data_IF_348696036949
#
_entry.id   IF_348696036949
#
_cell.length_a   1.000
_cell.length_b   1.000
_cell.length_c   1.000
_cell.angle_alpha   90.00
_cell.angle_beta   90.00
_cell.angle_gamma   90.00
#
_symmetry.space_group_name_H-M   'P 1'
#
loop_
_entity.id
_entity.type
_entity.pdbx_description
1 polymer ?
#
# COMPACT_ATOMS: atom_id res chain seq x y z
N UNK A 1 -2.90 5.82 47.55
CA UNK A 1 -2.16 5.27 46.41
C UNK A 1 -3.26 4.89 45.32
N UNK A 2 -3.66 5.83 44.16
CA UNK A 2 -4.27 5.44 43.24
C UNK A 2 -3.91 4.14 41.48
N UNK A 3 -4.22 2.85 42.07
CA UNK A 3 -3.49 2.32 40.97
C UNK A 3 -4.03 3.37 39.71
N UNK A 4 -3.02 3.24 38.98
CA UNK A 4 -2.76 3.45 37.10
C UNK A 4 -3.84 2.22 36.82
N UNK A 5 -4.73 2.27 36.16
CA UNK A 5 -4.95 1.06 35.31
C UNK A 5 -4.66 1.10 34.50
N UNK A 6 -3.98 0.20 33.49
CA UNK A 6 -3.36 -0.11 32.22
C UNK A 6 -4.55 0.04 31.04
N UNK A 7 -3.82 1.53 30.03
CA UNK A 7 -4.57 2.49 29.15
C UNK A 7 -4.80 1.27 28.25
N UNK A 8 -6.06 0.96 27.26
CA UNK A 8 -6.36 -0.12 26.42
C UNK A 8 -5.31 -0.05 25.68
N UNK A 9 -4.56 -0.86 24.63
CA UNK A 9 -3.98 -0.88 23.54
C UNK A 9 -4.29 -0.09 22.30
N UNK A 10 -3.64 0.89 21.98
CA UNK A 10 -4.12 1.84 20.73
C UNK A 10 -4.07 0.57 19.57
N UNK A 11 -5.59 1.36 19.20
CA UNK A 11 -5.70 0.09 17.65
C UNK A 11 -4.51 0.50 16.85
N UNK A 12 -3.90 -0.28 16.58
CA UNK A 12 -2.80 -0.24 14.96
C UNK A 12 -3.17 0.55 13.67
N UNK A 13 -2.17 1.16 13.00
CA UNK A 13 -3.21 1.39 11.97
C UNK A 13 -3.48 0.36 10.84
N UNK A 14 -4.43 0.39 9.92
CA UNK A 14 -4.85 -0.80 9.16
C UNK A 14 -3.66 -1.11 7.69
N UNK A 15 -2.77 -2.60 7.45
CA UNK A 15 -1.89 -2.61 6.83
C UNK A 15 -3.02 -3.63 4.99
N UNK A 16 -1.93 -3.27 4.54
CA UNK A 16 -2.56 -4.51 3.28
C UNK A 16 -2.58 -5.87 4.07
N UNK A 17 -3.56 -6.40 3.38
CA UNK A 17 -4.26 -7.51 3.58
C UNK A 17 -4.63 -9.07 2.29
N UNK A 18 -4.63 -7.97 1.20
CA UNK A 18 -4.65 -8.81 -0.27
C UNK A 18 -4.02 -7.61 -1.09
N UNK A 19 -3.73 -8.62 -2.17
CA UNK A 19 -3.17 -7.66 -3.35
C UNK A 19 -3.52 -8.56 -4.00
N UNK A 20 -4.40 -7.35 -5.66
CA UNK A 20 -4.82 -7.75 -6.73
C UNK A 20 -4.60 -6.89 -7.67
N UNK A 21 -4.59 -7.68 -9.39
CA UNK A 21 -4.23 -6.90 -10.29
C UNK A 21 -5.34 -6.96 -11.36
N UNK A 22 -5.54 -5.69 -11.73
CA UNK A 22 -7.23 -5.89 -12.79
C UNK A 22 -6.57 -6.74 -14.24
N UNK A 23 -7.29 -7.39 -14.82
CA UNK A 23 -7.43 -7.79 -16.30
C UNK A 23 -7.49 -6.60 -17.16
N UNK A 24 -6.30 -6.63 -17.94
CA UNK A 24 -6.62 -5.71 -19.10
C UNK A 24 -7.50 -6.34 -20.26
N UNK A 25 -8.25 -7.22 -20.08
CA UNK A 25 -9.15 -7.66 -21.07
C UNK A 25 -10.64 -7.42 -20.72
N UNK A 26 -11.05 -8.61 -19.71
CA UNK A 26 -12.01 -8.29 -18.68
C UNK A 26 -12.49 -7.25 -17.84
N UNK A 27 -11.26 -6.81 -17.15
CA UNK A 27 -11.26 -5.89 -15.88
C UNK A 27 -11.87 -6.51 -14.69
N UNK A 28 -12.12 -7.85 -14.27
CA UNK A 28 -11.73 -8.98 -13.35
C UNK A 28 -10.63 -8.49 -12.29
N UNK A 29 -10.77 -8.58 -11.34
CA UNK A 29 -9.75 -8.43 -10.46
C UNK A 29 -9.35 -9.78 -9.99
N UNK A 30 -7.93 -10.03 -10.20
CA UNK A 30 -7.53 -11.23 -9.60
C UNK A 30 -6.40 -11.22 -8.02
N UNK A 31 -6.86 -11.83 -7.50
CA UNK A 31 -5.82 -11.92 -6.07
C UNK A 31 -4.69 -12.32 -6.55
N UNK A 32 -3.44 -11.80 -6.16
CA UNK A 32 -2.06 -12.11 -6.25
C UNK A 32 -1.60 -12.34 -4.99
N UNK A 33 -0.67 -13.61 -5.23
CA UNK A 33 -0.21 -14.34 -3.74
C UNK A 33 0.53 -13.49 -2.94
N UNK A 34 1.28 -13.09 -3.27
CA UNK A 34 2.56 -12.30 -2.93
C UNK A 34 2.82 -10.69 -3.10
N UNK A 35 3.09 -10.05 -2.28
CA UNK A 35 3.76 -8.93 -2.71
C UNK A 35 4.38 -8.65 -3.68
N UNK A 36 5.62 -9.57 -3.94
CA UNK A 36 6.67 -9.37 -4.50
C UNK A 36 6.05 -9.98 -6.23
N UNK A 37 5.60 -10.77 -6.22
CA UNK A 37 4.32 -10.87 -7.59
C UNK A 37 3.34 -9.55 -7.87
N UNK A 38 2.97 -8.81 -7.07
CA UNK A 38 1.77 -7.78 -7.68
C UNK A 38 2.89 -6.57 -7.39
N UNK A 39 4.18 -6.40 -6.88
CA UNK A 39 5.18 -5.46 -7.28
C UNK A 39 5.74 -5.72 -8.53
N UNK A 40 5.83 -6.66 -9.21
CA UNK A 40 6.28 -7.26 -10.64
C UNK A 40 5.32 -6.30 -11.76
N UNK A 41 4.13 -7.61 -11.39
CA UNK A 41 2.98 -6.97 -12.39
C UNK A 41 2.90 -5.18 -12.50
N UNK A 42 3.06 -4.37 -11.34
CA UNK A 42 3.06 -3.42 -11.23
C UNK A 42 3.73 -2.44 -11.76
N UNK A 43 5.56 -2.76 -11.71
CA UNK A 43 6.19 -2.24 -12.03
C UNK A 43 6.85 -2.02 -13.77
N UNK A 44 5.73 -2.88 -14.46
CA UNK A 44 5.63 -3.11 -16.02
C UNK A 44 4.21 -3.05 -16.50
N UNK A 45 3.53 -2.79 -15.96
CA UNK A 45 1.86 -2.59 -16.15
C UNK A 45 1.60 -1.71 -17.03
N UNK A 46 2.37 -0.57 -17.74
CA UNK A 46 1.97 0.07 -19.21
C UNK A 46 2.36 -0.74 -20.22
N UNK A 47 3.50 -1.34 -20.27
CA UNK A 47 4.07 -2.04 -21.24
C UNK A 47 3.50 -3.34 -21.28
N UNK A 48 3.24 -3.87 -20.08
CA UNK A 48 3.03 -5.80 -19.87
C UNK A 48 2.06 -5.34 -19.10
N UNK A 49 0.27 -5.31 -19.63
CA UNK A 49 -0.67 -5.48 -18.49
C UNK A 49 -1.09 -6.92 -18.14
N UNK A 50 -1.54 -6.77 -17.17
CA UNK A 50 -1.93 -8.16 -16.45
C UNK A 50 -3.33 -8.91 -17.42
N UNK A 51 -2.84 -10.18 -17.54
CA UNK A 51 -4.25 -11.22 -17.91
C UNK A 51 -4.24 -12.01 -17.17
N UNK A 52 -5.46 -12.49 -17.12
CA UNK A 52 -6.07 -13.23 -16.17
C UNK A 52 -5.44 -15.14 -16.12
N UNK A 53 -4.78 -15.32 -18.19
CA UNK A 53 -4.28 -16.42 -18.57
C UNK A 53 -2.56 -16.14 -18.01
N UNK A 54 -1.97 -14.94 -17.20
CA UNK A 54 -0.86 -15.22 -16.60
C UNK A 54 -1.35 -16.09 -15.26
N UNK A 55 -2.28 -16.00 -14.52
CA UNK A 55 -2.55 -16.82 -13.50
C UNK A 55 -2.54 -18.44 -13.89
N UNK A 56 -1.98 -19.58 -13.55
CA UNK A 56 -2.53 -21.25 -14.22
C UNK A 56 -3.43 -21.56 -13.82
N UNK A 57 -4.82 -21.98 -14.60
CA UNK A 57 -6.04 -22.31 -14.69
C UNK A 57 -6.72 -21.31 -14.71
N UNK A 58 -6.68 -20.05 -15.08
CA UNK A 58 -7.66 -18.89 -14.87
C UNK A 58 -8.02 -17.85 -16.06
N UNK A 59 -9.08 -18.07 -16.61
CA UNK A 59 -9.56 -17.27 -17.81
C UNK A 59 -10.24 -16.37 -17.42
N UNK A 60 -10.79 -15.19 -18.24
CA UNK A 60 -11.32 -14.35 -18.67
C UNK A 60 -13.09 -14.42 -18.16
N UNK A 61 -13.33 -15.86 -18.53
CA UNK A 61 -14.85 -16.26 -18.59
C UNK A 61 -15.42 -16.46 -16.58
N UNK A 62 -13.79 -16.97 -16.09
CA UNK A 62 -14.39 -17.21 -14.90
C UNK A 62 -14.37 -16.17 -13.66
N UNK A 63 -15.23 -16.45 -12.98
CA UNK A 63 -15.45 -14.72 -11.71
C UNK A 63 -14.60 -14.23 -11.42
N UNK A 64 -14.74 -12.72 -10.66
CA UNK A 64 -13.46 -11.98 -10.68
C UNK A 64 -13.13 -13.03 -8.96
N UNK A 65 -11.71 -13.01 -8.62
CA UNK A 65 -11.62 -13.36 -7.36
C UNK A 65 -11.61 -12.71 -6.36
N UNK A 66 -12.09 -11.08 -6.64
CA UNK A 66 -12.94 -10.11 -5.44
C UNK A 66 -13.37 -8.94 -6.27
N UNK A 67 -14.07 -8.47 -6.03
CA UNK A 67 -15.08 -7.56 -6.49
C UNK A 67 -14.54 -6.59 -5.80
N UNK A 68 -14.31 -4.96 -6.30
CA UNK A 68 -14.15 -4.05 -6.23
C UNK A 68 -15.78 -3.30 -5.43
N UNK A 69 -15.73 -3.25 -4.33
CA UNK A 69 -17.26 -3.00 -3.69
C UNK A 69 -16.83 -1.99 -2.34
N UNK A 70 -17.43 -1.81 -1.68
CA UNK A 70 -17.12 -0.84 -0.32
C UNK A 70 -16.72 -2.16 0.86
N UNK A 71 -16.97 -3.31 0.81
CA UNK A 71 -16.48 -4.19 1.62
C UNK A 71 -15.27 -3.91 2.02
N UNK A 72 -14.36 -3.13 1.74
CA UNK A 72 -12.68 -3.26 2.13
C UNK A 72 -12.63 -1.51 1.38
N UNK A 73 -11.64 -1.27 2.28
CA UNK A 73 -10.48 0.01 1.23
C UNK A 73 -9.67 -0.24 0.26
N UNK A 74 -9.88 -0.01 -0.95
CA UNK A 74 -9.25 0.02 -2.02
C UNK A 74 -8.32 0.99 -2.17
N UNK A 75 -6.80 0.67 -2.24
CA UNK A 75 -5.54 1.43 -2.80
C UNK A 75 -5.05 1.00 -4.22
N UNK A 76 -5.36 1.99 -5.10
CA UNK A 76 -4.37 1.65 -6.17
C UNK A 76 -3.15 2.73 -6.35
N UNK A 77 -2.27 1.71 -6.43
CA UNK A 77 -0.74 2.26 -7.10
C UNK A 77 -0.62 3.08 -7.97
N UNK A 78 0.59 4.24 -8.26
CA UNK A 78 0.89 4.47 -9.45
C UNK A 78 1.41 3.39 -10.29
N UNK A 79 0.89 3.42 -11.63
CA UNK A 79 1.63 2.20 -12.86
C UNK A 79 2.85 2.69 -12.87
N UNK A 80 3.62 1.53 -12.87
CA UNK A 80 5.01 1.62 -13.25
C UNK A 80 6.09 1.58 -12.18
N UNK A 81 5.62 2.12 -11.13
CA UNK A 81 6.10 1.96 -9.95
C UNK A 81 7.21 0.78 -9.57
N UNK A 82 8.51 1.44 -9.32
CA UNK A 82 9.69 0.13 -9.43
C UNK A 82 9.15 -0.94 -8.09
N UNK A 83 9.60 -2.12 -8.75
CA UNK A 83 9.88 -3.57 -7.61
C UNK A 83 10.55 -3.01 -6.71
N UNK A 84 10.39 -3.18 -5.34
CA UNK A 84 11.22 -3.39 -4.31
C UNK A 84 12.47 -4.08 -4.63
N UNK A 85 13.66 -3.40 -4.31
CA UNK A 85 15.06 -4.11 -4.51
C UNK A 85 15.16 -5.01 -3.54
N UNK A 86 15.92 -6.15 -3.80
CA UNK A 86 16.09 -7.68 -3.40
C UNK A 86 16.84 -7.31 -1.91
N UNK A 87 15.54 -8.18 -1.09
CA UNK A 87 16.10 -8.12 0.52
C UNK A 87 15.69 -6.61 1.06
N UNK A 88 15.09 -6.06 0.47
CA UNK A 88 14.07 -4.83 1.40
C UNK A 88 12.79 -5.22 1.02
N UNK A 89 12.14 -4.92 2.34
CA UNK A 89 10.43 -4.80 1.69
C UNK A 89 9.57 -3.65 2.11
N UNK A 90 9.22 -3.33 1.40
CA UNK A 90 8.32 -2.11 0.94
C UNK A 90 7.04 -2.10 2.23
N UNK A 91 6.81 -1.61 3.22
CA UNK A 91 4.80 -1.71 3.75
C UNK A 91 4.61 -0.57 3.79
N UNK A 92 3.32 -0.77 3.81
CA UNK A 92 2.02 0.23 3.61
C UNK A 92 1.26 0.28 5.23
N UNK A 93 0.33 2.10 5.25
CA UNK A 93 -0.12 1.75 6.64
C UNK A 93 -1.35 2.91 6.61
N UNK A 94 -2.54 2.41 6.45
CA UNK A 94 -3.54 3.37 6.32
C UNK A 94 -3.53 4.36 7.47
N UNK A 95 -3.79 5.55 7.07
CA UNK A 95 -3.99 6.74 8.30
C UNK A 95 -5.21 6.25 8.54
N UNK A 96 -5.60 6.89 10.14
CA UNK A 96 -7.13 6.57 10.78
C UNK A 96 -8.11 7.18 10.13
N UNK A 97 -7.42 8.64 9.76
CA UNK A 97 -8.36 9.41 9.05
C UNK A 97 -8.81 8.80 7.32
N UNK A 98 -8.13 8.00 6.66
CA UNK A 98 -8.15 7.13 5.37
C UNK A 98 -7.53 8.38 4.78
N UNK A 99 -6.88 9.49 5.24
CA UNK A 99 -6.71 10.36 4.05
C UNK A 99 -5.36 10.03 2.76
N UNK A 100 -4.57 8.80 3.38
CA UNK A 100 -3.35 8.28 2.41
C UNK A 100 -2.94 6.83 3.35
N UNK A 101 -1.76 6.31 2.55
CA UNK A 101 -1.31 5.19 2.97
C UNK A 101 0.44 6.03 3.40
N UNK A 102 0.92 5.84 4.31
CA UNK A 102 1.68 6.28 4.78
C UNK A 102 2.68 4.85 4.27
N UNK A 103 3.83 5.66 3.31
CA UNK A 103 5.13 4.24 3.00
C UNK A 103 6.38 3.93 3.62
N UNK A 104 7.04 3.21 3.92
CA UNK A 104 7.99 3.03 4.53
C UNK A 104 8.63 1.62 4.26
N UNK A 105 9.82 1.50 4.13
CA UNK A 105 11.04 0.10 4.11
C UNK A 105 11.64 -0.62 5.08
N UNK A 106 11.45 -1.77 4.69
CA UNK A 106 12.33 -2.18 6.30
C UNK A 106 13.52 -2.88 5.37
N UNK A 107 14.39 -2.44 5.93
CA UNK A 107 16.02 -2.69 5.09
C UNK A 107 16.53 -3.96 5.71
N UNK A 108 17.13 -5.28 4.96
CA UNK A 108 18.11 -6.22 5.30
C UNK A 108 17.91 -6.46 6.98
N UNK A 109 18.96 -5.73 7.19
CA UNK A 109 18.98 -5.63 8.50
C UNK A 109 18.08 -5.49 9.72
N UNK A 110 16.71 -4.82 9.50
CA UNK A 110 15.54 -5.05 10.17
C UNK A 110 14.93 -3.31 10.37
N UNK A 111 16.09 -2.47 10.00
CA UNK A 111 15.84 -0.71 10.61
C UNK A 111 14.75 -0.48 9.71
N UNK A 112 13.48 0.11 10.10
CA UNK A 112 12.91 1.24 9.20
C UNK A 112 13.66 2.22 8.41
N UNK A 113 12.84 2.32 7.39
CA UNK A 113 13.09 4.03 6.68
C UNK A 113 11.87 4.37 6.22
N UNK A 114 11.55 5.46 6.32
CA UNK A 114 10.19 6.46 5.89
C UNK A 114 10.39 7.31 4.90
N UNK A 115 11.83 7.53 4.37
CA UNK A 115 11.75 8.34 3.24
C UNK A 115 12.80 8.42 2.88
N UNK A 116 13.14 9.09 1.29
CA UNK A 116 14.05 8.92 -0.02
C UNK A 116 15.37 9.27 0.94
N UNK A 117 15.44 10.10 1.83
CA UNK A 117 16.61 11.25 2.58
C UNK A 117 16.61 9.91 3.51
N UNK A 118 16.39 9.37 4.52
CA UNK A 118 16.59 7.96 5.30
C UNK A 118 17.49 7.11 4.58
N UNK A 119 16.63 6.99 3.44
CA UNK A 119 17.42 5.54 2.92
C UNK A 119 18.40 5.88 2.23
N UNK A 120 18.75 7.37 1.57
CA UNK A 120 20.16 7.72 1.20
C UNK A 120 20.98 7.88 1.99
N UNK A 121 20.81 8.04 3.32
CA UNK A 121 21.88 7.86 4.36
C UNK A 121 21.75 6.57 4.88
N UNK A 122 21.40 5.24 4.42
CA UNK A 122 21.15 4.41 4.98
C UNK A 122 22.43 3.46 3.82
N UNK A 123 21.96 4.03 2.59
CA UNK A 123 22.97 3.23 1.32
C UNK A 123 24.61 3.62 1.88
N UNK A 124 24.40 5.07 2.18
CA UNK A 124 25.87 5.65 2.20
C UNK A 124 26.27 4.79 3.91
N UNK A 125 25.85 4.44 4.65
CA UNK A 125 26.32 3.89 5.44
C UNK A 125 26.62 2.27 5.10
N UNK A 126 26.15 1.87 4.14
CA UNK A 126 26.00 0.15 4.18
C UNK A 126 26.54 -0.23 2.85
N UNK A 127 27.79 0.53 2.57
CA UNK A 127 28.37 -0.12 1.43
C UNK A 127 28.15 -1.64 0.50
N UNK A 128 27.61 -2.78 1.37
CA UNK A 128 27.26 -4.03 0.68
C UNK A 128 25.62 -3.91 -0.37
N UNK A 129 25.03 -2.78 -0.56
CA UNK A 129 24.19 -1.88 -1.11
C UNK A 129 24.17 -1.01 -2.12
N UNK A 130 25.46 -0.80 -2.58
CA UNK A 130 26.31 0.17 -3.32
C UNK A 130 26.09 0.07 -5.16
N UNK A 131 25.16 -0.88 -5.03
CA UNK A 131 24.43 -1.51 -6.86
C UNK A 131 23.26 -0.50 -6.53
N UNK A 132 22.92 -0.03 -4.97
CA UNK A 132 21.44 0.30 -5.02
C UNK A 132 21.32 1.76 -4.96
N UNK A 133 20.31 2.60 -5.67
CA UNK A 133 20.38 4.37 -5.47
C UNK A 133 19.07 4.43 -4.64
N UNK A 134 18.43 5.64 -4.42
CA UNK A 134 17.39 6.34 -3.55
C UNK A 134 16.00 6.08 -4.66
N UNK A 135 16.51 6.11 -6.27
CA UNK A 135 15.65 5.96 -7.82
C UNK A 135 15.03 4.88 -7.67
N UNK A 136 15.78 3.12 -6.81
CA UNK A 136 15.18 2.30 -6.90
C UNK A 136 14.14 1.61 -6.00
N UNK A 137 13.91 2.97 -5.16
CA UNK A 137 12.63 2.78 -4.23
C UNK A 137 11.52 3.77 -5.18
N UNK A 138 10.46 3.55 -4.28
CA UNK A 138 9.42 4.23 -4.43
C UNK A 138 8.51 4.68 -2.77
N UNK A 139 8.55 5.80 -2.90
CA UNK A 139 7.97 6.21 -1.39
C UNK A 139 6.21 7.23 -1.86
N UNK A 140 5.63 6.71 -2.85
CA UNK A 140 4.50 7.26 -3.88
C UNK A 140 3.58 6.46 -2.78
N UNK A 141 2.94 7.21 -2.24
CA UNK A 141 1.61 6.74 -1.93
C UNK A 141 0.50 6.06 -2.78
N UNK A 142 0.07 5.24 -2.66
CA UNK A 142 -1.24 4.65 -3.83
C UNK A 142 -2.18 5.56 -3.65
N UNK A 143 -3.44 5.97 -4.41
CA UNK A 143 -4.24 6.36 -4.54
C UNK A 143 -5.21 5.94 -3.48
N UNK A 144 -6.37 6.08 -2.09
CA UNK A 144 -7.08 5.86 -1.40
C UNK A 144 -8.46 5.89 -2.19
N UNK A 145 -9.02 4.73 -2.41
CA UNK A 145 -10.73 4.66 -3.35
C UNK A 145 -11.63 5.30 -2.33
N UNK A 146 -12.37 6.86 -2.32
CA UNK A 146 -12.79 7.52 -1.81
C UNK A 146 -14.37 6.48 -1.48
N UNK A 147 -14.86 5.72 -2.86
CA UNK A 147 -15.92 5.26 -2.76
C UNK A 147 -16.33 3.87 -1.78
N UNK A 148 -15.01 3.41 -1.79
CA UNK A 148 -14.50 2.09 -0.64
C UNK A 148 -14.24 2.30 1.11
N UNK A 149 -14.52 3.77 1.30
CA UNK A 149 -13.86 4.06 2.60
C UNK A 149 -15.13 3.64 3.33
N UNK A 150 -15.33 2.61 4.19
CA UNK A 150 -16.35 2.99 5.10
C UNK A 150 -17.21 4.33 5.90
N UNK A 151 -18.52 4.38 5.46
CA UNK A 151 -19.10 5.59 6.03
C UNK A 151 -19.48 6.08 7.24
N UNK A 152 -18.89 5.41 8.27
CA UNK A 152 -18.38 5.76 9.76
C UNK A 152 -17.16 6.83 9.62
N UNK A 153 -16.68 6.23 8.88
CA UNK A 153 -15.07 7.07 8.83
C UNK A 153 -15.60 8.55 7.66
N UNK A 154 -16.29 8.71 7.07
CA UNK A 154 -16.07 10.12 6.33
C UNK A 154 -16.82 10.73 7.04
N UNK A 155 -17.78 10.19 7.86
CA UNK A 155 -18.40 11.10 8.93
C UNK A 155 -17.60 11.94 9.70
N UNK A 156 -16.62 11.03 10.52
CA UNK A 156 -15.82 11.08 11.24
C UNK A 156 -14.63 12.43 10.62
N UNK A 157 -14.48 12.46 9.58
CA UNK A 157 -13.79 13.62 8.52
C UNK A 157 -14.57 14.92 8.38
N UNK A 158 -15.55 14.72 7.96
CA UNK A 158 -16.62 15.56 7.84
C UNK A 158 -16.59 16.38 8.96
N UNK A 159 -17.05 15.99 10.42
CA UNK A 159 -17.01 17.09 11.95
C UNK A 159 -15.80 17.09 11.41
N UNK A 160 -14.66 16.82 12.07
CA UNK A 160 -13.16 17.20 12.02
C UNK A 160 -13.07 18.65 10.66
N UNK A 161 -13.28 18.42 9.62
CA UNK A 161 -12.94 19.44 8.37
C UNK A 161 -13.92 20.54 9.02
N UNK A 162 -15.26 20.66 9.84
CA UNK A 162 -16.39 20.99 10.11
C UNK A 162 -15.22 22.13 11.56
N UNK A 163 -14.77 21.64 12.55
CA UNK A 163 -14.50 21.99 14.01
C UNK A 163 -13.60 22.91 13.54
N UNK A 164 -12.23 22.33 12.36
CA UNK A 164 -10.57 22.92 11.70
C UNK A 164 -11.62 24.18 11.27
N UNK A 165 -12.70 24.40 10.92
CA UNK A 165 -13.13 25.83 9.88
C UNK A 165 -14.19 26.90 11.04
N UNK A 166 -14.30 26.16 12.08
CA UNK A 166 -14.99 27.15 13.15
C UNK A 166 -13.50 27.64 14.41
N UNK A 167 -12.26 27.18 14.01
CA UNK A 167 -11.02 27.64 14.92
C UNK A 167 -10.58 29.01 13.83
N UNK A 168 -10.96 29.89 13.13
CA UNK A 168 -10.38 30.86 12.19
C UNK A 168 -11.06 32.35 12.14
#
# INVERSE_FOLDING_TARGET
>A
MAKDSPKPPKPSNPSVSIWAAQCGKCFKWRMISTQEEFEEIRSKFIEEPFFCNKKPNVSCEDPADIEYDSSRTWVIDKPNTPKTPNGFKRNMTLRRDYSKMDIYYVTPPGKRVRSSTELGTFLQQNPEFSDLSVSDFSFTSPKVMDDTIPSSAVLANSNKKAATSITK
#
